data_IF_085703312416
#
_entry.id   IF_085703312416
#
_cell.length_a   1.000
_cell.length_b   1.000
_cell.length_c   1.000
_cell.angle_alpha   90.00
_cell.angle_beta   90.00
_cell.angle_gamma   90.00
#
_symmetry.space_group_name_H-M   'P 1'
#
loop_
_entity.id
_entity.type
_entity.pdbx_description
1 polymer ?
#
# COMPACT_ATOMS: atom_id res chain seq x y z
N UNK A 1 -14.15 16.09 -32.55
CA UNK A 1 -15.08 16.39 -31.59
C UNK A 1 -15.53 15.21 -30.77
N UNK A 2 -16.69 14.84 -32.00
CA UNK A 2 -17.10 12.89 -32.02
C UNK A 2 -16.37 11.13 -31.74
N UNK A 3 -15.25 12.18 -32.08
CA UNK A 3 -14.14 10.63 -32.04
C UNK A 3 -13.66 10.58 -30.23
N UNK A 4 -13.33 11.45 -29.79
CA UNK A 4 -12.80 12.29 -28.72
C UNK A 4 -14.33 11.62 -27.64
N UNK A 5 -14.97 11.70 -27.89
CA UNK A 5 -16.68 11.04 -26.91
C UNK A 5 -16.81 9.75 -27.17
N UNK A 6 -16.61 9.03 -28.70
CA UNK A 6 -16.75 7.64 -28.63
C UNK A 6 -15.38 7.09 -28.17
N UNK A 7 -13.86 7.67 -27.88
CA UNK A 7 -12.88 6.98 -27.81
C UNK A 7 -13.24 6.81 -25.91
N UNK A 8 -13.80 8.00 -25.14
CA UNK A 8 -13.80 8.15 -23.43
C UNK A 8 -14.88 6.69 -23.50
N UNK A 9 -16.41 6.91 -24.11
CA UNK A 9 -17.02 5.74 -24.08
C UNK A 9 -16.56 4.45 -24.60
N UNK A 10 -16.11 4.36 -24.84
CA UNK A 10 -15.11 2.57 -24.94
C UNK A 10 -14.23 2.99 -23.64
N UNK A 11 -13.77 3.48 -23.13
CA UNK A 11 -12.79 3.36 -22.52
C UNK A 11 -13.10 3.35 -21.11
N UNK A 12 -14.73 4.32 -20.63
CA UNK A 12 -15.69 3.63 -19.25
C UNK A 12 -16.44 2.55 -19.31
N UNK A 13 -16.67 1.97 -20.70
CA UNK A 13 -17.52 0.72 -21.09
C UNK A 13 -16.79 -0.58 -21.27
N UNK A 14 -15.40 -0.47 -21.37
CA UNK A 14 -14.26 -1.59 -20.93
C UNK A 14 -14.22 -2.61 -19.77
N UNK A 15 -15.08 -3.80 -20.04
CA UNK A 15 -14.97 -4.88 -19.27
C UNK A 15 -14.35 -5.89 -19.59
N UNK A 16 -13.24 -6.51 -18.12
CA UNK A 16 -12.69 -7.87 -18.39
C UNK A 16 -13.48 -8.73 -17.57
N UNK A 17 -13.47 -9.97 -17.88
CA UNK A 17 -13.80 -11.04 -17.29
C UNK A 17 -12.67 -11.61 -16.58
N UNK A 18 -12.14 -11.92 -15.68
CA UNK A 18 -11.45 -12.73 -14.88
C UNK A 18 -11.91 -14.11 -14.73
N UNK A 19 -11.51 -15.10 -15.14
CA UNK A 19 -11.71 -16.69 -14.78
C UNK A 19 -10.43 -17.48 -14.31
N UNK A 20 -11.42 -18.32 -13.41
CA UNK A 20 -10.73 -18.78 -12.45
C UNK A 20 -10.24 -18.82 -11.47
N UNK A 21 -10.64 -17.18 -10.65
CA UNK A 21 -9.90 -16.84 -9.97
C UNK A 21 -10.14 -18.04 -8.41
N UNK A 22 -8.53 -17.86 -7.52
CA UNK A 22 -8.49 -19.42 -6.28
C UNK A 22 -9.74 -18.63 -5.70
N UNK A 23 -9.67 -19.21 -4.74
CA UNK A 23 -10.69 -19.03 -3.46
C UNK A 23 -9.54 -18.37 -2.49
N UNK A 24 -8.54 -18.64 -2.12
CA UNK A 24 -7.67 -17.66 -1.16
C UNK A 24 -7.33 -16.22 -2.03
N UNK A 25 -7.76 -16.36 -3.27
CA UNK A 25 -7.35 -14.63 -3.80
C UNK A 25 -8.50 -13.90 -3.68
N UNK A 26 -9.80 -14.64 -3.78
CA UNK A 26 -11.28 -13.83 -3.46
C UNK A 26 -11.36 -13.52 -2.54
N UNK A 27 -11.17 -14.29 -1.03
CA UNK A 27 -11.30 -14.21 -0.05
C UNK A 27 -10.23 -13.20 0.65
N UNK A 28 -9.22 -12.73 0.17
CA UNK A 28 -8.34 -11.46 -0.09
C UNK A 28 -8.49 -10.64 -0.17
N UNK A 29 -9.15 -10.50 -1.74
CA UNK A 29 -9.96 -9.55 -1.85
C UNK A 29 -10.76 -8.44 -1.24
N UNK A 30 -12.17 -9.66 -0.58
CA UNK A 30 -13.38 -9.21 -0.30
C UNK A 30 -12.85 -8.80 0.92
N UNK A 31 -11.47 -9.08 1.55
CA UNK A 31 -11.21 -8.56 2.81
C UNK A 31 -11.07 -7.24 2.85
N UNK A 32 -9.93 -6.98 1.91
CA UNK A 32 -9.16 -5.71 1.42
C UNK A 32 -10.46 -4.89 1.10
N UNK A 33 -11.23 -5.04 0.39
CA UNK A 33 -12.58 -4.28 0.30
C UNK A 33 -13.18 -4.17 1.47
N UNK A 34 -13.46 -4.73 2.50
CA UNK A 34 -13.83 -4.43 3.82
C UNK A 34 -13.13 -3.83 4.50
N UNK A 35 -12.11 -4.03 4.60
CA UNK A 35 -11.04 -2.84 5.40
C UNK A 35 -10.69 -1.56 4.90
N UNK A 36 -11.08 -1.55 3.86
CA UNK A 36 -11.02 -0.14 2.77
C UNK A 36 -12.15 0.23 2.64
N UNK A 37 -13.15 0.01 2.83
CA UNK A 37 -14.76 0.22 2.60
C UNK A 37 -14.80 0.79 1.01
N UNK A 38 -14.08 -0.21 0.23
CA UNK A 38 -14.58 0.26 -1.42
C UNK A 38 -15.48 -1.00 -1.87
N UNK A 39 -15.63 -0.75 -3.10
CA UNK A 39 -16.19 -2.07 -3.84
C UNK A 39 -14.72 -2.99 -3.90
N UNK A 40 -14.93 -4.11 -4.38
CA UNK A 40 -14.88 -5.18 -4.87
C UNK A 40 -13.97 -4.49 -6.61
N UNK A 41 -14.35 -4.09 -7.58
CA UNK A 41 -14.30 -4.08 -8.46
C UNK A 41 -12.95 -2.97 -8.27
N UNK A 42 -13.41 -2.11 -7.35
CA UNK A 42 -11.87 -1.07 -7.22
C UNK A 42 -10.71 -1.66 -6.59
N UNK A 43 -11.11 -2.25 -5.64
CA UNK A 43 -9.96 -3.01 -5.08
C UNK A 43 -9.24 -3.97 -6.20
N UNK A 44 -10.19 -4.52 -7.23
CA UNK A 44 -9.30 -5.65 -7.65
C UNK A 44 -8.69 -5.06 -9.26
N UNK A 45 -9.25 -3.43 -9.38
CA UNK A 45 -8.09 -2.72 -10.09
C UNK A 45 -7.20 -1.95 -9.59
N UNK A 46 -6.90 -1.85 -8.24
CA UNK A 46 -5.80 -1.50 -7.66
C UNK A 46 -4.84 -2.56 -7.54
N UNK A 47 -5.22 -3.27 -7.15
CA UNK A 47 -4.20 -4.77 -7.34
C UNK A 47 -3.66 -5.05 -8.48
N UNK A 48 -4.64 -5.39 -9.56
CA UNK A 48 -4.01 -5.16 -10.99
C UNK A 48 -3.23 -4.02 -11.60
N UNK A 49 -3.82 -3.39 -11.20
CA UNK A 49 -2.77 -2.08 -11.20
C UNK A 49 -1.51 -1.92 -10.80
N UNK A 50 -1.63 -1.93 -9.20
CA UNK A 50 -0.10 -2.47 -8.70
C UNK A 50 0.60 -3.78 -9.35
N UNK A 51 0.13 -4.88 -9.58
CA UNK A 51 0.58 -5.64 -10.17
C UNK A 51 1.63 -6.24 -11.30
N UNK A 52 0.70 -5.45 -12.00
CA UNK A 52 0.97 -4.55 -13.63
C UNK A 52 2.32 -3.31 -13.52
N UNK A 53 2.55 -2.65 -12.00
CA UNK A 53 3.53 -1.91 -12.18
C UNK A 53 2.86 -0.49 -12.87
N UNK A 54 1.54 -0.65 -12.89
CA UNK A 54 0.79 1.05 -13.52
C UNK A 54 0.14 2.00 -12.45
N UNK A 55 0.48 1.46 -11.25
CA UNK A 55 -0.01 2.65 -10.09
C UNK A 55 1.30 3.60 -10.51
N UNK A 56 0.82 4.82 -11.23
CA UNK A 56 1.97 6.06 -11.03
C UNK A 56 2.03 6.45 -10.02
N UNK A 57 1.22 5.69 -8.86
CA UNK A 57 1.91 6.16 -7.19
C UNK A 57 2.39 5.10 -6.39
N UNK A 58 3.92 5.26 -6.58
CA UNK A 58 4.52 4.45 -5.49
C UNK A 58 4.17 5.57 -4.76
N UNK A 59 3.44 4.98 -3.59
CA UNK A 59 2.54 5.93 -3.00
C UNK A 59 3.77 6.72 -2.28
N UNK A 60 3.58 8.16 -2.55
CA UNK A 60 4.96 8.92 -2.54
C UNK A 60 5.58 8.73 -1.10
N UNK A 61 6.91 8.01 -1.69
CA UNK A 61 7.81 7.33 -0.65
C UNK A 61 8.28 9.13 0.26
N UNK A 62 7.77 8.91 1.89
CA UNK A 62 7.81 10.32 2.09
C UNK A 62 9.57 10.20 2.27
N UNK A 63 10.15 10.91 1.54
CA UNK A 63 11.63 11.17 1.68
C UNK A 63 11.46 12.00 2.88
N UNK A 64 12.60 11.21 3.75
CA UNK A 64 12.51 11.42 5.23
C UNK A 64 13.93 12.33 5.14
N UNK A 65 14.11 13.20 4.23
CA UNK A 65 15.33 14.09 3.80
C UNK A 65 15.10 15.23 4.56
N UNK A 66 14.04 15.42 5.32
CA UNK A 66 13.57 16.41 6.05
C UNK A 66 14.01 16.56 7.47
N UNK A 67 13.83 15.23 7.17
CA UNK A 67 14.05 15.05 9.16
C UNK A 67 15.17 14.09 9.45
N UNK A 68 16.23 13.79 8.20
CA UNK A 68 17.38 13.15 8.28
C UNK A 68 18.17 14.17 9.27
N UNK A 69 19.02 14.01 10.49
CA UNK A 69 19.67 15.21 10.77
C UNK A 69 19.66 16.05 11.23
N UNK A 70 17.88 16.32 11.66
CA UNK A 70 17.14 17.25 12.07
C UNK A 70 17.58 17.33 14.03
N UNK A 71 17.95 15.29 14.23
CA UNK A 71 17.77 15.29 15.81
C UNK A 71 18.74 16.61 16.89
N UNK A 72 17.63 16.72 17.68
CA UNK A 72 18.21 17.28 18.64
C UNK A 72 18.46 16.94 20.23
N UNK A 73 19.52 16.86 20.86
CA UNK A 73 20.52 15.93 21.74
C UNK A 73 19.14 15.97 22.85
N UNK A 74 18.55 14.79 23.22
CA UNK A 74 17.88 14.26 24.59
C UNK A 74 18.30 13.70 25.36
N UNK A 75 18.63 14.06 26.34
CA UNK A 75 18.86 13.02 27.63
C UNK A 75 18.16 12.09 28.02
N UNK A 76 16.77 12.17 27.69
CA UNK A 76 15.96 11.60 28.19
C UNK A 76 15.48 10.09 26.92
N UNK A 77 15.92 10.56 25.92
CA UNK A 77 16.19 9.06 24.61
C UNK A 77 17.57 8.85 25.11
N UNK A 78 18.65 9.42 25.12
CA UNK A 78 20.03 8.95 25.57
C UNK A 78 20.23 7.45 27.01
N UNK A 79 19.06 8.55 27.75
CA UNK A 79 19.10 7.07 29.20
C UNK A 79 17.86 5.97 28.47
N UNK A 80 17.03 6.32 27.47
CA UNK A 80 16.21 5.36 26.66
C UNK A 80 16.63 4.04 26.46
N UNK A 81 17.96 4.63 25.79
CA UNK A 81 18.46 3.99 24.27
C UNK A 81 19.71 3.15 25.04
N UNK A 82 20.16 3.63 26.12
CA UNK A 82 21.05 2.28 27.30
C UNK A 82 20.20 1.82 27.82
N UNK A 83 18.94 1.71 28.43
CA UNK A 83 18.75 0.68 28.83
C UNK A 83 18.20 -0.19 27.45
N UNK A 84 17.95 0.12 26.86
CA UNK A 84 17.25 -0.56 25.59
C UNK A 84 18.56 -1.85 25.02
N UNK A 85 19.60 -0.93 25.48
CA UNK A 85 20.71 -1.94 24.59
C UNK A 85 21.43 -2.79 25.88
N UNK A 86 20.96 -2.42 27.14
CA UNK A 86 21.17 -3.99 28.02
C UNK A 86 20.44 -5.36 28.04
N UNK A 87 21.14 -6.31 27.23
CA UNK A 87 20.57 -7.52 27.09
C UNK A 87 20.35 -8.22 28.34
N UNK A 88 18.88 -8.40 28.20
CA UNK A 88 18.73 -9.60 29.65
C UNK A 88 19.00 -11.12 29.23
N UNK A 89 20.13 -11.78 29.93
CA UNK A 89 20.27 -13.02 29.38
C UNK A 89 19.76 -14.07 29.44
N UNK A 90 18.27 -13.59 30.30
CA UNK A 90 17.14 -14.73 30.13
C UNK A 90 16.23 -14.22 29.59
N UNK A 91 16.13 -13.83 29.06
CA UNK A 91 14.93 -13.21 27.92
C UNK A 91 15.91 -13.95 26.69
N UNK A 92 16.95 -14.48 26.41
CA UNK A 92 17.94 -14.58 25.36
C UNK A 92 18.12 -16.07 24.97
N UNK A 93 17.87 -16.85 25.97
CA UNK A 93 17.58 -18.64 25.64
C UNK A 93 16.52 -18.86 25.39
#
# INVERSE_FOLDING_TARGET
>A
MLAFLACNAYNFCMQYTIRNVPDTLDEALRRAAREQGKSLNEVAIEALARGAGVTGERGRQRELSDIAGTWRNDPAFDSALAAQDTIDEEMWR
#
